data_IF_460645633066
#
_entry.id   IF_460645633066
#
_cell.length_a   1.000
_cell.length_b   1.000
_cell.length_c   1.000
_cell.angle_alpha   90.00
_cell.angle_beta   90.00
_cell.angle_gamma   90.00
#
_symmetry.space_group_name_H-M   'P 1'
#
loop_
_entity.id
_entity.type
_entity.pdbx_description
1 polymer ?
#
# COMPACT_ATOMS: atom_id res chain seq x y z
N UNK A 1 -39.48 14.33 -16.77
CA UNK A 1 -38.79 15.59 -17.35
C UNK A 1 -37.44 15.70 -16.02
N UNK A 2 -36.30 15.18 -16.64
CA UNK A 2 -34.96 15.51 -15.61
C UNK A 2 -33.95 16.27 -15.84
N UNK A 3 -34.81 17.86 -16.30
CA UNK A 3 -34.35 18.58 -16.76
C UNK A 3 -33.45 19.97 -16.64
N UNK A 4 -33.56 20.50 -15.09
CA UNK A 4 -32.69 21.69 -14.52
C UNK A 4 -32.00 20.91 -13.39
N UNK A 5 -32.46 20.23 -12.72
CA UNK A 5 -31.64 19.99 -10.78
C UNK A 5 -30.16 19.11 -10.92
N UNK A 6 -29.89 18.88 -12.24
CA UNK A 6 -28.78 18.23 -12.35
C UNK A 6 -27.44 19.05 -11.37
N UNK A 7 -27.65 20.23 -11.39
CA UNK A 7 -25.64 20.68 -11.23
C UNK A 7 -25.75 20.41 -9.78
N UNK A 8 -26.79 20.79 -8.80
CA UNK A 8 -26.47 21.04 -7.25
C UNK A 8 -26.01 18.97 -7.22
N UNK A 9 -26.44 18.35 -7.86
CA UNK A 9 -25.05 16.68 -8.05
C UNK A 9 -24.24 16.29 -7.81
N UNK A 10 -24.02 17.71 -8.90
CA UNK A 10 -22.72 17.86 -9.54
C UNK A 10 -21.41 18.74 -8.81
N UNK A 11 -21.79 19.49 -7.89
CA UNK A 11 -21.32 20.25 -6.82
C UNK A 11 -21.14 19.38 -5.70
N UNK A 12 -21.93 18.69 -5.06
CA UNK A 12 -21.67 17.57 -4.40
C UNK A 12 -21.35 16.74 -4.54
N UNK A 13 -21.01 16.27 -5.49
CA UNK A 13 -19.58 15.13 -6.11
C UNK A 13 -18.40 15.33 -6.34
N UNK A 14 -18.68 16.67 -7.08
CA UNK A 14 -16.93 17.46 -6.77
C UNK A 14 -16.34 17.47 -5.56
N UNK A 15 -17.07 18.23 -4.37
CA UNK A 15 -16.98 18.44 -3.18
C UNK A 15 -16.48 16.85 -2.33
N UNK A 16 -17.07 15.89 -2.36
CA UNK A 16 -16.75 14.72 -1.78
C UNK A 16 -15.50 14.11 -2.64
N UNK A 17 -15.63 14.16 -3.73
CA UNK A 17 -14.46 13.65 -4.74
C UNK A 17 -13.10 14.63 -4.32
N UNK A 18 -13.15 16.10 -4.15
CA UNK A 18 -11.61 16.77 -3.57
C UNK A 18 -11.54 16.70 -2.43
N UNK A 19 -12.76 16.31 -1.19
CA UNK A 19 -12.29 15.35 -0.03
C UNK A 19 -11.72 14.18 0.22
N UNK A 20 -12.41 13.31 -1.01
CA UNK A 20 -11.84 12.08 -0.85
C UNK A 20 -10.31 11.83 -1.29
N UNK A 21 -9.76 12.64 -2.12
CA UNK A 21 -8.54 12.82 -2.70
C UNK A 21 -7.53 13.09 -1.65
N UNK A 22 -8.14 14.06 -0.63
CA UNK A 22 -7.36 14.83 0.29
C UNK A 22 -7.06 13.96 0.84
N UNK A 23 -8.30 13.13 1.20
CA UNK A 23 -7.91 11.88 2.48
C UNK A 23 -7.15 10.82 2.67
N UNK A 24 -7.52 10.43 0.82
CA UNK A 24 -6.82 9.06 0.51
C UNK A 24 -5.37 9.06 0.48
N UNK A 25 -5.05 10.26 0.19
CA UNK A 25 -3.47 10.80 -0.35
C UNK A 25 -2.75 10.40 1.25
N UNK A 26 -3.53 11.05 2.45
CA UNK A 26 -2.92 11.06 4.04
C UNK A 26 -3.26 9.57 4.13
N UNK A 27 -4.54 9.13 4.10
CA UNK A 27 -4.74 7.55 4.43
C UNK A 27 -3.00 6.40 4.13
N UNK A 28 -2.45 6.30 2.51
CA UNK A 28 -2.07 6.13 1.54
C UNK A 28 -0.89 6.47 2.37
N UNK A 29 -0.35 7.93 2.59
CA UNK A 29 0.82 8.27 3.37
C UNK A 29 1.12 7.12 5.28
N UNK A 30 0.31 7.17 6.18
CA UNK A 30 -0.15 6.75 7.22
C UNK A 30 0.00 4.74 6.85
N UNK A 31 -0.51 4.34 5.95
CA UNK A 31 -0.83 2.94 5.64
C UNK A 31 1.01 2.51 4.92
N UNK A 32 1.46 3.21 3.84
CA UNK A 32 3.11 2.73 3.37
C UNK A 32 3.92 3.67 4.73
N UNK A 33 3.78 4.12 5.70
CA UNK A 33 4.37 4.39 7.09
C UNK A 33 4.30 3.11 8.13
N UNK A 34 3.43 2.50 7.63
CA UNK A 34 2.82 1.49 8.51
C UNK A 34 3.35 0.09 8.13
N UNK A 35 2.99 -0.29 7.27
CA UNK A 35 3.85 -1.11 6.06
C UNK A 35 5.55 -1.15 6.22
N UNK A 36 5.96 -0.09 6.17
CA UNK A 36 7.49 0.34 6.19
C UNK A 36 8.07 -0.19 7.42
N UNK A 37 6.75 0.15 8.51
CA UNK A 37 7.41 -0.14 10.11
C UNK A 37 7.20 -1.45 10.18
N UNK A 38 6.06 -2.43 9.68
CA UNK A 38 6.15 -3.74 10.19
C UNK A 38 7.41 -4.58 9.15
N UNK A 39 7.53 -4.15 8.19
CA UNK A 39 8.50 -4.70 7.27
C UNK A 39 9.90 -5.02 7.95
N UNK A 40 10.50 -3.17 8.47
CA UNK A 40 11.40 -3.06 9.12
C UNK A 40 11.69 -3.97 10.43
N UNK A 41 10.20 -4.11 11.07
CA UNK A 41 10.49 -4.75 12.50
C UNK A 41 10.63 -6.53 12.20
N UNK A 42 9.93 -6.90 11.04
CA UNK A 42 9.96 -8.73 10.95
C UNK A 42 10.89 -9.09 9.78
N UNK A 43 11.34 -7.57 8.94
CA UNK A 43 12.50 -8.76 7.80
C UNK A 43 13.35 -10.22 8.79
N UNK A 44 14.05 -9.42 10.10
CA UNK A 44 14.88 -10.68 10.05
C UNK A 44 14.22 -11.80 10.55
N UNK A 45 13.11 -12.15 10.51
CA UNK A 45 12.37 -12.69 11.01
C UNK A 45 12.11 -13.71 9.57
N UNK A 46 12.11 -13.23 9.03
CA UNK A 46 11.83 -13.26 7.39
C UNK A 46 12.80 -14.19 6.85
N UNK A 47 13.56 -13.44 6.63
CA UNK A 47 14.89 -14.11 5.97
C UNK A 47 15.29 -15.24 7.15
N UNK A 48 15.05 -15.31 8.09
CA UNK A 48 15.58 -16.89 9.18
C UNK A 48 15.06 -17.72 8.54
N UNK A 49 13.56 -17.22 8.38
CA UNK A 49 12.66 -18.70 7.74
C UNK A 49 13.27 -18.97 6.40
N UNK A 50 13.65 -18.08 5.85
CA UNK A 50 14.13 -18.09 3.93
C UNK A 50 15.24 -18.69 4.01
N UNK A 51 16.21 -19.07 5.19
CA UNK A 51 17.78 -18.59 4.61
C UNK A 51 18.44 -18.08 3.91
N UNK A 52 17.92 -16.66 3.96
CA UNK A 52 18.52 -15.73 3.71
C UNK A 52 19.88 -14.99 3.77
N UNK A 53 20.84 -14.18 3.21
CA UNK A 53 21.97 -13.78 3.99
C UNK A 53 21.48 -12.44 3.54
N UNK A 54 21.13 -11.17 4.41
CA UNK A 54 20.62 -10.25 3.90
C UNK A 54 22.39 -9.29 3.83
N UNK A 55 22.90 -9.17 2.68
CA UNK A 55 23.78 -8.34 2.21
C UNK A 55 24.42 -6.83 3.08
N UNK A 56 23.14 -6.26 3.54
CA UNK A 56 22.94 -4.70 4.31
C UNK A 56 22.40 -5.20 5.07
N UNK A 57 22.14 -5.93 5.74
CA UNK A 57 21.14 -6.05 7.09
C UNK A 57 19.68 -5.79 6.69
N UNK A 58 19.30 -5.71 5.50
CA UNK A 58 17.56 -5.31 5.15
C UNK A 58 17.74 -6.09 4.26
N UNK A 59 16.15 -6.19 3.50
CA UNK A 59 15.89 -6.75 2.70
C UNK A 59 15.81 -6.30 1.09
N UNK A 60 16.25 -6.36 0.03
CA UNK A 60 16.24 -5.66 -0.99
C UNK A 60 15.04 -5.83 -1.92
N UNK A 61 14.54 -4.84 -2.28
CA UNK A 61 13.36 -5.02 -3.73
C UNK A 61 13.21 -6.68 -4.63
N UNK A 62 14.91 -6.85 -5.02
CA UNK A 62 14.69 -8.39 -5.51
C UNK A 62 14.52 -9.51 -5.00
N UNK A 63 15.34 -9.36 -3.56
CA UNK A 63 14.93 -10.21 -2.74
C UNK A 63 13.86 -10.52 -2.06
N UNK A 64 13.11 -9.40 -1.88
CA UNK A 64 11.35 -9.10 -1.61
C UNK A 64 10.56 -10.20 -3.08
N UNK A 65 11.07 -9.54 -4.69
CA UNK A 65 10.13 -10.11 -4.88
C UNK A 65 10.05 -11.38 -5.50
N UNK A 66 12.14 -12.34 -5.50
CA UNK A 66 12.03 -13.73 -4.80
C UNK A 66 11.18 -14.44 -3.92
N UNK A 67 11.14 -13.77 -2.64
CA UNK A 67 10.64 -14.36 -0.68
C UNK A 67 9.03 -14.79 -1.95
N UNK A 68 8.29 -13.45 -2.73
CA UNK A 68 6.71 -13.21 -2.93
C UNK A 68 6.71 -14.50 -4.09
N UNK A 69 7.29 -14.66 -5.22
CA UNK A 69 7.76 -15.76 -5.67
C UNK A 69 7.50 -17.04 -5.28
N UNK A 70 8.20 -17.44 -4.32
CA UNK A 70 8.42 -18.43 -3.42
C UNK A 70 7.66 -19.15 -2.82
N UNK A 71 6.77 -17.95 -2.08
CA UNK A 71 5.60 -18.03 -1.48
C UNK A 71 3.84 -18.44 -2.32
N UNK A 72 4.35 -17.58 -3.54
CA UNK A 72 3.11 -18.29 -4.63
C UNK A 72 3.05 -19.36 -5.32
N UNK A 73 4.44 -19.74 -5.23
CA UNK A 73 4.56 -21.43 -6.09
C UNK A 73 4.08 -22.65 -4.89
N UNK A 74 4.11 -22.14 -3.27
CA UNK A 74 3.42 -22.87 -2.50
C UNK A 74 2.28 -23.02 -1.84
N UNK A 75 1.03 -21.80 -2.52
CA UNK A 75 -0.43 -21.75 -2.83
C UNK A 75 -1.22 -22.77 -4.12
#
# INVERSE_FOLDING_TARGET
MLGPFWWPSLLIGAAEYATAAVRLRSAIDVFAELVESAVDTHQPALAAAFSLTLANGSITPALGADVTDRLNKGA
#
